data_IF_148677285449
#
_entry.id   IF_148677285449
#
_cell.length_a   1.000
_cell.length_b   1.000
_cell.length_c   1.000
_cell.angle_alpha   90.00
_cell.angle_beta   90.00
_cell.angle_gamma   90.00
#
_symmetry.space_group_name_H-M   'P 1'
#
loop_
_entity.id
_entity.type
_entity.pdbx_description
1 polymer ?
#
# COMPACT_ATOMS: atom_id res chain seq x y z
N UNK A 1 -2.83 -4.72 -19.63
CA UNK A 1 -4.18 -4.51 -19.29
C UNK A 1 -4.93 -3.05 -19.43
N UNK A 2 -5.81 -2.80 -19.97
CA UNK A 2 -6.02 -1.30 -20.15
C UNK A 2 -7.26 -1.00 -19.25
N UNK A 3 -7.88 0.33 -19.16
CA UNK A 3 -8.64 0.55 -17.91
C UNK A 3 -10.38 -0.11 -18.25
N UNK A 4 -10.23 -0.62 -19.78
CA UNK A 4 -11.65 -1.15 -20.23
C UNK A 4 -11.41 -2.35 -19.78
N UNK A 5 -10.59 -3.32 -19.93
CA UNK A 5 -10.33 -4.73 -19.11
C UNK A 5 -10.33 -4.79 -17.86
N UNK A 6 -9.98 -4.22 -17.32
CA UNK A 6 -10.03 -3.55 -15.88
C UNK A 6 -11.27 -3.35 -15.39
N UNK A 7 -11.69 -2.32 -16.26
CA UNK A 7 -13.30 -2.24 -16.21
C UNK A 7 -14.54 -3.81 -16.39
N UNK A 8 -14.07 -4.17 -17.32
CA UNK A 8 -14.80 -5.75 -17.55
C UNK A 8 -14.98 -6.54 -16.23
N UNK A 9 -13.38 -6.65 -15.99
CA UNK A 9 -13.14 -7.59 -14.65
C UNK A 9 -13.62 -6.86 -13.10
N UNK A 10 -14.34 -6.22 -13.09
CA UNK A 10 -14.46 -5.27 -11.56
C UNK A 10 -15.00 -6.09 -11.10
N UNK A 11 -16.01 -6.68 -10.98
CA UNK A 11 -16.34 -7.47 -9.72
C UNK A 11 -15.67 -8.83 -9.36
N UNK A 12 -14.96 -8.92 -8.53
CA UNK A 12 -14.20 -10.40 -8.15
C UNK A 12 -14.98 -10.63 -6.53
N UNK A 13 -15.39 -11.70 -6.16
CA UNK A 13 -15.88 -11.95 -5.30
C UNK A 13 -14.69 -13.03 -4.77
N UNK A 14 -14.97 -13.07 -2.96
CA UNK A 14 -13.96 -13.90 -2.58
C UNK A 14 -14.73 -14.30 -1.56
N UNK A 15 -14.15 -15.91 -1.21
CA UNK A 15 -15.31 -16.45 -0.29
C UNK A 15 -15.16 -16.25 0.83
N UNK A 16 -13.41 -15.95 1.53
CA UNK A 16 -13.19 -15.63 2.31
C UNK A 16 -11.45 -14.90 2.30
N UNK A 17 -11.63 -14.49 3.74
CA UNK A 17 -10.36 -13.54 3.85
C UNK A 17 -9.07 -14.30 3.17
N UNK A 18 -8.44 -15.39 3.52
CA UNK A 18 -7.52 -15.64 2.58
C UNK A 18 -7.42 -16.14 1.50
N UNK A 19 -8.72 -16.40 0.91
CA UNK A 19 -9.42 -16.24 -1.07
C UNK A 19 -8.59 -15.21 -1.36
N UNK A 20 -9.40 -13.90 -0.65
CA UNK A 20 -9.27 -12.39 -1.26
C UNK A 20 -7.56 -12.24 -1.44
N UNK A 21 -6.77 -12.26 -0.09
CA UNK A 21 -5.48 -12.13 -0.02
C UNK A 21 -4.68 -13.15 -1.41
N UNK A 22 -5.04 -14.71 -1.34
CA UNK A 22 -4.44 -14.65 -2.61
C UNK A 22 -4.98 -14.39 -3.82
N UNK A 23 -6.30 -14.22 -4.36
CA UNK A 23 -6.29 -13.44 -5.52
C UNK A 23 -5.97 -12.22 -5.56
N UNK A 24 -5.53 -11.14 -4.65
CA UNK A 24 -5.14 -10.03 -4.85
C UNK A 24 -3.80 -10.30 -4.99
N UNK A 25 -2.58 -11.55 -4.53
CA UNK A 25 -1.59 -11.72 -4.73
C UNK A 25 -1.82 -11.82 -6.27
N UNK A 26 -2.59 -12.84 -6.65
CA UNK A 26 -2.35 -12.99 -8.30
C UNK A 26 -2.87 -11.73 -9.39
N UNK A 27 -3.29 -11.06 -8.99
CA UNK A 27 -3.36 -9.72 -9.60
C UNK A 27 -1.93 -8.60 -10.00
N UNK A 28 -1.63 -9.20 -8.51
CA UNK A 28 0.20 -7.85 -8.72
C UNK A 28 0.60 -7.99 -9.99
N UNK A 29 1.08 -9.30 -10.55
CA UNK A 29 1.66 -9.38 -11.94
C UNK A 29 1.01 -8.97 -12.82
N UNK A 30 -0.45 -9.22 -12.95
CA UNK A 30 -1.19 -8.55 -13.86
C UNK A 30 -1.13 -7.15 -14.53
N UNK A 31 -1.47 -6.39 -12.88
CA UNK A 31 -1.47 -4.90 -12.94
C UNK A 31 -0.18 -4.13 -12.82
N UNK A 32 0.65 -4.86 -12.05
CA UNK A 32 1.85 -3.64 -12.14
C UNK A 32 3.17 -4.34 -12.32
N UNK A 33 2.98 -5.33 -13.19
CA UNK A 33 4.56 -5.94 -13.50
C UNK A 33 5.66 -7.05 -12.69
N UNK A 34 5.07 -7.05 -11.28
CA UNK A 34 5.43 -7.61 -10.13
C UNK A 34 5.21 -8.57 -9.13
N UNK A 35 5.45 -9.64 -8.65
CA UNK A 35 4.71 -11.06 -7.84
C UNK A 35 4.88 -10.34 -6.35
N UNK A 36 4.45 -10.38 -5.66
CA UNK A 36 4.40 -10.44 -4.34
C UNK A 36 4.87 -11.85 -3.54
N UNK A 37 5.45 -12.19 -2.54
CA UNK A 37 6.19 -13.14 -1.89
C UNK A 37 5.56 -13.44 -0.27
N UNK A 38 4.96 -14.53 -0.19
CA UNK A 38 4.69 -14.79 1.22
C UNK A 38 5.39 -14.20 2.41
N UNK A 39 4.76 -13.76 3.59
CA UNK A 39 5.68 -13.07 4.71
C UNK A 39 5.13 -13.69 5.86
N UNK A 40 5.61 -13.61 6.68
CA UNK A 40 4.99 -14.41 8.75
C UNK A 40 3.41 -13.27 8.77
N UNK A 41 2.98 -14.13 9.05
CA UNK A 41 0.76 -13.29 9.67
C UNK A 41 0.37 -12.92 8.78
N UNK A 42 0.66 -14.29 7.46
CA UNK A 42 -0.73 -14.11 6.39
C UNK A 42 -0.76 -12.93 5.62
N UNK A 43 0.75 -12.48 5.40
CA UNK A 43 0.96 -11.05 4.54
C UNK A 43 1.63 -11.54 3.56
N UNK A 44 1.67 -11.08 2.34
CA UNK A 44 2.37 -10.62 0.83
C UNK A 44 3.23 -9.73 0.98
N UNK A 45 4.20 -9.47 0.63
CA UNK A 45 5.42 -8.48 0.75
C UNK A 45 6.32 -8.65 -1.03
N UNK A 46 6.65 -7.34 -1.36
CA UNK A 46 7.63 -7.12 -2.24
C UNK A 46 8.38 -5.79 -2.55
N UNK A 47 9.46 -6.06 -2.15
CA UNK A 47 11.04 -4.94 -2.34
C UNK A 47 10.53 -4.12 -3.58
N UNK A 48 10.37 -2.90 -3.41
CA UNK A 48 10.06 -2.22 -4.44
C UNK A 48 11.38 -0.83 -4.94
N UNK A 49 11.58 -0.28 -6.21
CA UNK A 49 12.07 1.23 -5.69
C UNK A 49 11.68 2.07 -4.75
N UNK A 50 10.50 1.79 -5.06
CA UNK A 50 9.98 3.10 -3.78
C UNK A 50 9.92 2.67 -2.27
N UNK A 51 11.08 1.48 -2.05
CA UNK A 51 10.01 0.99 -0.65
C UNK A 51 9.65 -0.31 -0.51
N UNK A 52 9.64 -1.17 0.51
CA UNK A 52 8.64 -2.38 0.57
C UNK A 52 7.27 -2.04 0.93
N UNK A 53 6.38 -2.80 -0.18
CA UNK A 53 5.04 -3.01 0.05
C UNK A 53 4.75 -4.20 0.75
N UNK A 54 4.17 -4.17 1.50
CA UNK A 54 3.03 -5.13 2.15
C UNK A 54 1.20 -5.24 2.46
N UNK A 55 0.98 -6.09 1.73
CA UNK A 55 -0.48 -6.23 1.30
C UNK A 55 -1.09 -7.62 2.82
N UNK A 56 -2.04 -7.29 3.19
CA UNK A 56 -2.67 -8.21 3.88
C UNK A 56 -4.32 -7.92 3.69
N UNK A 57 -4.87 -8.88 4.18
CA UNK A 57 -6.38 -8.73 4.60
C UNK A 57 -6.42 -8.63 5.79
N UNK A 58 -7.64 -7.70 5.83
CA UNK A 58 -7.75 -7.44 7.76
C UNK A 58 -9.13 -8.24 7.95
N UNK A 59 -9.74 -8.65 8.99
CA UNK A 59 -11.00 -9.03 9.09
C UNK A 59 -12.15 -8.13 8.61
N UNK A 60 -13.08 -8.78 7.96
CA UNK A 60 -14.35 -8.14 6.85
C UNK A 60 -14.16 -8.18 5.66
N UNK A 61 -12.98 -8.46 5.07
CA UNK A 61 -12.46 -7.93 3.52
C UNK A 61 -11.68 -6.91 3.10
N UNK A 62 -11.66 -6.34 4.65
CA UNK A 62 -10.86 -5.36 4.55
C UNK A 62 -9.18 -5.27 3.41
N UNK A 63 -9.18 -5.15 2.95
CA UNK A 63 -7.52 -5.30 1.93
C UNK A 63 -6.71 -4.11 2.58
N UNK A 64 -5.39 -4.25 3.43
CA UNK A 64 -4.76 -3.21 3.85
C UNK A 64 -3.47 -3.20 3.29
N UNK A 65 -2.85 -2.00 2.34
CA UNK A 65 -1.55 -1.74 2.00
C UNK A 65 -0.61 -0.90 2.59
N UNK A 66 0.62 -1.23 2.60
CA UNK A 66 1.74 -0.53 3.42
C UNK A 66 3.10 -0.70 2.63
N UNK A 67 3.37 0.58 2.38
CA UNK A 67 4.36 0.91 2.14
C UNK A 67 5.15 1.69 3.14
N UNK A 68 6.41 0.78 3.17
CA UNK A 68 7.49 1.67 4.30
C UNK A 68 8.54 1.98 3.52
N UNK A 69 8.61 2.99 3.80
CA UNK A 69 9.87 3.85 3.23
C UNK A 69 11.25 3.36 3.09
N UNK A 70 12.01 3.44 1.94
CA UNK A 70 13.13 3.52 2.42
C UNK A 70 14.16 4.53 3.21
N UNK A 71 15.17 3.58 3.79
CA UNK A 71 15.41 4.33 5.36
C UNK A 71 15.29 4.70 6.89
N UNK A 72 16.05 4.96 7.82
CA UNK A 72 15.31 5.14 9.51
C UNK A 72 14.99 6.59 9.61
N UNK A 73 14.34 6.50 10.14
CA UNK A 73 13.66 8.25 10.53
C UNK A 73 13.08 8.59 12.46
N UNK A 74 13.64 8.79 12.49
CA UNK A 74 13.52 9.30 14.38
C UNK A 74 12.31 10.12 13.89
N UNK A 75 11.62 9.80 14.89
CA UNK A 75 9.91 10.20 14.87
C UNK A 75 10.17 12.04 15.77
N UNK A 76 10.74 12.78 15.20
CA UNK A 76 10.52 14.26 15.77
C UNK A 76 9.66 14.99 15.82
N UNK A 77 9.41 15.55 16.55
CA UNK A 77 7.83 16.96 16.40
C UNK A 77 7.91 17.45 14.70
N UNK A 78 9.02 17.89 14.39
CA UNK A 78 8.96 18.46 13.22
C UNK A 78 8.88 17.20 11.97
N UNK A 79 9.11 15.89 12.09
CA UNK A 79 8.43 15.36 11.16
C UNK A 79 7.26 14.70 11.46
N UNK A 80 6.89 14.52 12.73
CA UNK A 80 5.27 14.14 12.76
C UNK A 80 4.39 15.41 12.15
N UNK A 81 5.04 16.77 12.59
CA UNK A 81 3.83 17.85 12.15
C UNK A 81 3.70 17.76 10.32
N UNK A 82 4.69 17.53 9.83
CA UNK A 82 4.70 17.05 8.52
C UNK A 82 4.13 16.29 7.96
N UNK A 83 3.94 15.19 8.63
CA UNK A 83 3.31 13.99 8.00
C UNK A 83 1.84 14.01 8.62
N UNK A 84 1.59 14.73 9.83
CA UNK A 84 0.13 15.47 10.12
C UNK A 84 -0.76 16.52 8.89
N UNK A 85 0.43 16.93 8.44
CA UNK A 85 -0.34 17.65 6.97
C UNK A 85 -0.59 17.23 5.94
N UNK A 86 0.38 16.27 5.92
CA UNK A 86 0.44 15.59 4.89
C UNK A 86 -1.01 14.25 4.61
N UNK A 87 -1.24 14.10 5.84
CA UNK A 87 -2.88 13.33 6.38
C UNK A 87 -3.72 14.10 6.61
N UNK A 88 -3.99 15.74 6.98
CA UNK A 88 -4.84 16.46 6.23
C UNK A 88 -5.53 16.72 5.30
N UNK A 89 -4.15 16.72 4.32
CA UNK A 89 -4.55 16.76 2.61
C UNK A 89 -4.40 15.70 1.83
N UNK A 90 -4.85 14.53 2.62
CA UNK A 90 -4.82 12.96 1.84
C UNK A 90 -6.28 12.42 1.99
N UNK A 91 -7.17 12.17 1.13
CA UNK A 91 -8.47 11.84 0.88
C UNK A 91 -8.56 10.14 1.43
N UNK A 92 -7.24 9.45 0.45
CA UNK A 92 -6.77 8.01 0.78
C UNK A 92 -5.75 7.49 1.65
N UNK A 93 -4.94 8.31 1.36
CA UNK A 93 -3.47 7.83 2.52
C UNK A 93 -3.42 8.16 3.63
N UNK A 94 -2.69 7.70 4.68
CA UNK A 94 -2.36 7.76 6.03
C UNK A 94 -1.00 7.82 5.93
N UNK A 95 -0.30 8.45 6.78
CA UNK A 95 1.24 9.01 7.14
C UNK A 95 1.41 8.54 8.14
N UNK A 96 2.69 7.79 8.40
CA UNK A 96 2.92 7.74 9.91
C UNK A 96 4.08 7.20 9.97
N UNK A 97 5.17 7.24 10.95
CA UNK A 97 6.49 6.92 11.49
C UNK A 97 5.97 5.73 12.91
N UNK A 98 6.70 4.54 12.54
CA UNK A 98 6.62 3.50 13.29
C UNK A 98 8.15 2.58 13.14
N UNK A 99 8.51 2.06 14.16
CA UNK A 99 9.81 1.21 14.34
C UNK A 99 10.96 1.90 13.56
N UNK A 100 10.63 3.66 13.16
CA UNK A 100 11.72 4.47 12.66
C UNK A 100 11.94 4.00 11.58
N UNK A 101 10.58 4.25 10.86
CA UNK A 101 10.15 3.96 9.66
C UNK A 101 9.05 4.93 9.39
N UNK A 102 9.28 5.49 8.19
CA UNK A 102 7.93 6.45 7.46
C UNK A 102 7.03 5.54 7.04
N UNK A 103 6.24 5.22 7.02
CA UNK A 103 4.94 4.25 6.02
C UNK A 103 4.05 5.48 5.73
N UNK A 104 3.31 4.63 4.30
CA UNK A 104 2.64 5.47 3.96
C UNK A 104 1.92 3.99 3.48
N UNK A 105 0.37 4.17 4.06
CA UNK A 105 -0.65 3.35 4.24
C UNK A 105 -2.23 3.66 3.21
N UNK A 106 -2.71 2.40 3.03
CA UNK A 106 -3.81 2.73 2.70
C UNK A 106 -5.11 1.16 2.93
N UNK A 107 -6.40 1.49 2.94
CA UNK A 107 -6.94 0.10 2.84
C UNK A 107 -8.08 0.42 1.99
N UNK A 108 -8.90 -1.09 0.94
CA UNK A 108 -10.15 -1.06 0.25
C UNK A 108 -10.87 -2.12 0.74
N UNK A 109 -11.87 -1.76 0.37
CA UNK A 109 -12.87 -2.88 0.69
C UNK A 109 -12.90 -3.78 -0.53
N UNK A 110 -12.39 -5.42 -0.10
CA UNK A 110 -12.79 -6.35 -1.15
C UNK A 110 -13.57 -6.86 -1.46
N UNK A 111 -14.83 -6.66 -0.82
CA UNK A 111 -16.32 -7.19 -1.14
C UNK A 111 -17.28 -6.70 -1.85
N UNK A 112 -16.80 -6.21 -3.15
CA UNK A 112 -16.49 -6.96 -4.04
C UNK A 112 -15.09 -6.44 -4.31
N UNK A 113 -14.23 -7.05 -4.76
CA UNK A 113 -12.95 -6.66 -5.35
C UNK A 113 -13.01 -5.82 -6.83
N UNK A 114 -12.63 -5.09 -6.66
CA UNK A 114 -12.95 -3.81 -8.26
C UNK A 114 -10.95 -3.75 -8.24
N UNK A 115 -10.55 -4.29 -9.08
CA UNK A 115 -9.53 -4.25 -9.95
C UNK A 115 -8.81 -2.73 -9.93
N UNK A 116 -9.42 -2.50 -10.61
CA UNK A 116 -9.19 -0.56 -10.79
C UNK A 116 -9.15 0.23 -9.58
N UNK A 117 -9.79 -0.56 -8.50
CA UNK A 117 -9.48 0.46 -7.01
C UNK A 117 -8.36 -0.19 -6.75
N UNK A 118 -8.06 -0.86 -6.47
CA UNK A 118 -6.65 -1.53 -6.32
C UNK A 118 -5.65 -1.02 -7.27
N UNK A 119 -5.54 -1.47 -8.17
CA UNK A 119 -4.49 -0.46 -9.30
C UNK A 119 -4.69 1.20 -9.35
N UNK A 120 -5.87 1.72 -8.85
CA UNK A 120 -5.36 3.24 -8.57
C UNK A 120 -4.80 3.60 -7.14
N UNK A 121 -4.82 2.65 -5.96
CA UNK A 121 -4.60 3.06 -4.77
C UNK A 121 -3.48 2.93 -4.47
N UNK A 122 -2.72 1.27 -5.19
CA UNK A 122 -1.38 1.35 -5.53
C UNK A 122 -0.58 2.67 -6.17
N UNK A 123 -1.01 2.93 -6.72
CA UNK A 123 -0.72 3.78 -7.68
C UNK A 123 -0.39 5.01 -7.02
N UNK A 124 -1.42 5.35 -6.10
CA UNK A 124 -1.20 6.81 -5.33
C UNK A 124 -0.40 6.52 -4.34
N UNK A 125 -0.14 5.79 -3.35
CA UNK A 125 1.08 4.69 -2.33
C UNK A 125 2.59 5.21 -3.09
N UNK A 126 2.72 4.54 -4.67
CA UNK A 126 3.81 5.01 -5.46
C UNK A 126 4.33 6.27 -5.89
N UNK A 127 3.24 6.89 -5.83
CA UNK A 127 3.52 8.76 -6.21
C UNK A 127 3.47 9.04 -5.08
N UNK A 128 3.32 8.89 -4.25
CA UNK A 128 3.62 10.26 -2.52
C UNK A 128 4.74 9.75 -2.20
N UNK A 129 5.61 8.24 -2.14
CA UNK A 129 6.88 7.96 -1.67
C UNK A 129 7.82 8.57 -2.17
N UNK A 130 8.23 8.74 -3.43
CA UNK A 130 8.97 10.01 -3.70
C UNK A 130 8.95 11.49 -3.30
N UNK A 131 7.55 12.21 -2.74
CA UNK A 131 7.07 13.40 -2.93
C UNK A 131 7.63 13.10 -1.47
N UNK A 132 7.13 12.77 -0.26
CA UNK A 132 7.77 12.55 1.05
C UNK A 132 9.29 12.08 1.16
N UNK A 133 10.28 11.52 0.42
CA UNK A 133 11.34 10.98 0.67
C UNK A 133 11.84 12.59 0.46
N UNK A 134 11.51 13.13 -1.20
CA UNK A 134 12.29 14.60 -1.23
C UNK A 134 12.11 15.53 0.02
N UNK A 135 11.35 15.44 1.27
CA UNK A 135 10.71 16.51 2.35
C UNK A 135 11.16 16.02 3.69
N UNK A 136 11.82 14.69 3.59
CA UNK A 136 11.97 13.91 4.78
C UNK A 136 13.81 13.79 4.91
N UNK A 137 14.41 13.96 6.02
CA UNK A 137 16.05 14.00 5.95
C UNK A 137 16.00 12.63 6.96
N UNK A 138 16.65 11.47 6.48
CA UNK A 138 16.50 10.55 7.07
C UNK A 138 17.96 10.08 8.24
N UNK A 139 17.88 9.34 9.19
CA UNK A 139 18.50 9.59 10.13
C UNK A 139 20.22 8.55 9.91
N UNK A 140 21.22 9.57 10.19
CA UNK A 140 22.73 8.87 9.55
C UNK A 140 22.79 7.92 10.47
N UNK A 141 22.92 6.59 10.03
CA UNK A 141 22.92 5.52 10.36
C UNK A 141 24.04 4.76 10.82
#
# INVERSE_FOLDING_TARGET
MDDVELHERSLISADDDAALLRIVGELFPELFGFSLTPVPEDALAADTEVGTLFVGVLSDFVISLELRLPGRYRATPELLAYLNEENAGSAFLTFSVLDDHVWVSASIDGRPLVPIHLARVVTYLFQAAPAILAEVTPEDG
#
